data_IF_248641001520
#
_entry.id   IF_248641001520
#
_cell.length_a   1.000
_cell.length_b   1.000
_cell.length_c   1.000
_cell.angle_alpha   90.00
_cell.angle_beta   90.00
_cell.angle_gamma   90.00
#
_symmetry.space_group_name_H-M   'P 1'
#
loop_
_entity.id
_entity.type
_entity.pdbx_description
1 polymer ?
#
# COMPACT_ATOMS: atom_id res chain seq x y z
N UNK A 1 -81.29 0.53 -27.46
CA UNK A 1 -82.15 -0.53 -28.03
C UNK A 1 -81.21 -2.00 -28.12
N UNK A 2 -81.31 -2.58 -29.29
CA UNK A 2 -81.33 -4.11 -29.54
C UNK A 2 -79.72 -3.48 -30.80
N UNK A 3 -78.57 -4.74 -31.60
CA UNK A 3 -77.72 -5.57 -30.31
C UNK A 3 -76.96 -5.94 -31.28
N UNK A 4 -75.81 -6.74 -31.34
CA UNK A 4 -75.44 -8.18 -30.82
C UNK A 4 -74.10 -8.56 -30.41
N UNK A 5 -73.63 -9.30 -30.04
CA UNK A 5 -72.00 -10.12 -30.03
C UNK A 5 -71.92 -11.11 -31.37
N UNK A 6 -71.23 -11.45 -31.96
CA UNK A 6 -70.84 -13.07 -32.39
C UNK A 6 -69.35 -13.24 -32.81
N UNK A 7 -68.58 -14.45 -33.30
CA UNK A 7 -69.22 -15.41 -32.64
C UNK A 7 -68.19 -16.78 -32.96
N UNK A 8 -68.08 -17.71 -31.81
CA UNK A 8 -66.42 -18.26 -31.95
C UNK A 8 -66.81 -19.70 -33.34
N UNK A 9 -66.00 -20.02 -33.86
CA UNK A 9 -65.33 -21.47 -34.28
C UNK A 9 -64.21 -22.20 -34.02
N UNK A 10 -63.73 -23.43 -33.47
CA UNK A 10 -62.93 -24.20 -33.22
C UNK A 10 -63.41 -25.50 -34.33
N UNK A 11 -62.24 -26.10 -34.68
CA UNK A 11 -62.31 -27.34 -35.11
C UNK A 11 -60.40 -27.31 -36.00
N UNK A 12 -60.01 -28.83 -35.39
CA UNK A 12 -60.78 -30.07 -34.59
C UNK A 12 -59.61 -30.76 -34.13
N UNK A 13 -60.04 -31.40 -33.29
CA UNK A 13 -59.12 -32.71 -32.68
C UNK A 13 -59.21 -33.80 -33.66
N UNK A 14 -57.83 -34.25 -33.53
CA UNK A 14 -57.63 -35.67 -34.06
C UNK A 14 -57.14 -36.44 -32.74
N UNK A 15 -57.19 -37.45 -32.25
CA UNK A 15 -56.57 -38.20 -30.82
C UNK A 15 -56.60 -39.81 -31.47
N UNK A 16 -56.24 -40.93 -31.50
CA UNK A 16 -56.16 -42.04 -31.31
C UNK A 16 -54.65 -42.38 -31.46
N UNK A 17 -53.96 -43.37 -30.28
CA UNK A 17 -54.32 -44.90 -30.07
C UNK A 17 -52.93 -45.57 -30.54
N UNK A 18 -52.54 -46.21 -30.16
CA UNK A 18 -52.00 -46.93 -28.40
C UNK A 18 -50.94 -47.95 -28.33
N UNK A 19 -49.96 -47.75 -27.14
CA UNK A 19 -49.24 -48.82 -26.38
C UNK A 19 -48.53 -50.20 -26.91
N UNK A 20 -47.48 -50.30 -25.99
CA UNK A 20 -47.16 -51.67 -25.40
C UNK A 20 -46.25 -52.46 -26.68
N UNK A 21 -44.84 -52.65 -25.97
CA UNK A 21 -44.33 -54.00 -26.09
C UNK A 21 -43.76 -54.92 -26.55
N UNK A 22 -42.28 -54.76 -26.88
CA UNK A 22 -41.26 -55.22 -26.16
C UNK A 22 -41.55 -57.26 -27.07
N UNK A 23 -40.16 -57.50 -27.83
CA UNK A 23 -40.16 -58.52 -26.92
C UNK A 23 -38.42 -58.68 -28.22
N UNK A 24 -37.40 -59.26 -27.65
CA UNK A 24 -35.74 -59.64 -28.53
C UNK A 24 -35.56 -60.53 -28.98
N UNK A 25 -34.75 -60.36 -30.23
CA UNK A 25 -33.80 -61.64 -30.39
C UNK A 25 -32.73 -61.18 -31.00
N UNK A 26 -31.68 -62.26 -30.88
CA UNK A 26 -30.00 -61.83 -30.87
C UNK A 26 -29.83 -62.77 -31.78
N UNK A 27 -28.79 -62.10 -33.25
CA UNK A 27 -27.59 -62.45 -33.35
C UNK A 27 -26.57 -61.85 -33.88
N UNK A 28 -25.72 -62.38 -33.41
CA UNK A 28 -24.33 -61.37 -33.76
C UNK A 28 -23.36 -61.65 -34.80
N UNK A 29 -23.17 -60.63 -35.19
CA UNK A 29 -21.69 -61.03 -36.64
C UNK A 29 -20.41 -60.32 -35.88
N UNK A 30 -19.48 -61.34 -36.08
CA UNK A 30 -18.10 -60.64 -35.67
C UNK A 30 -17.19 -60.10 -36.54
N UNK A 31 -17.37 -58.51 -36.58
CA UNK A 31 -15.66 -58.21 -37.29
C UNK A 31 -14.68 -57.21 -36.79
N UNK A 32 -14.06 -57.93 -36.31
CA UNK A 32 -12.52 -57.23 -35.35
C UNK A 32 -12.04 -55.96 -35.78
N UNK A 33 -12.64 -55.18 -36.35
CA UNK A 33 -11.68 -54.00 -36.25
C UNK A 33 -10.74 -52.87 -35.20
N UNK A 34 -9.80 -53.06 -34.87
CA UNK A 34 -9.21 -52.37 -34.11
C UNK A 34 -8.52 -51.26 -34.70
N UNK A 35 -8.88 -50.37 -34.74
CA UNK A 35 -8.63 -49.15 -35.03
C UNK A 35 -8.65 -48.13 -33.38
N UNK A 36 -7.57 -47.72 -33.10
CA UNK A 36 -6.73 -47.26 -32.00
C UNK A 36 -7.43 -45.45 -32.32
N UNK A 37 -9.06 -45.70 -31.85
CA UNK A 37 -9.51 -44.40 -31.58
C UNK A 37 -9.45 -43.39 -30.18
N UNK A 38 -8.06 -43.33 -30.17
CA UNK A 38 -8.10 -42.75 -29.07
C UNK A 38 -9.22 -41.39 -28.51
N UNK A 39 -9.70 -41.48 -26.97
CA UNK A 39 -10.70 -40.79 -26.46
C UNK A 39 -9.72 -39.68 -26.31
N UNK A 40 -9.32 -38.53 -26.70
CA UNK A 40 -8.33 -37.18 -26.92
C UNK A 40 -9.76 -36.42 -26.01
N UNK A 41 -10.10 -36.69 -24.90
CA UNK A 41 -10.92 -35.66 -24.50
C UNK A 41 -10.06 -34.07 -24.17
N UNK A 42 -10.48 -33.42 -25.02
CA UNK A 42 -10.39 -31.99 -25.00
C UNK A 42 -11.46 -31.49 -23.54
N UNK A 43 -11.86 -31.93 -22.93
CA UNK A 43 -12.26 -31.34 -21.35
C UNK A 43 -10.74 -31.33 -20.69
N UNK A 44 -10.40 -29.93 -21.29
CA UNK A 44 -8.66 -29.41 -21.28
C UNK A 44 -8.90 -29.43 -19.71
N UNK A 45 -7.60 -30.23 -19.23
CA UNK A 45 -7.55 -30.33 -17.43
C UNK A 45 -7.53 -29.17 -17.31
N UNK A 46 -7.95 -28.87 -15.72
CA UNK A 46 -7.87 -27.95 -14.99
C UNK A 46 -6.33 -27.29 -14.72
N UNK A 47 -5.73 -26.70 -15.29
CA UNK A 47 -4.75 -26.12 -15.22
C UNK A 47 -4.63 -25.71 -14.00
N UNK A 48 -3.86 -26.20 -13.11
CA UNK A 48 -3.12 -25.80 -11.96
C UNK A 48 -2.10 -24.70 -12.35
N UNK A 49 -2.45 -23.61 -12.90
CA UNK A 49 -1.14 -22.28 -13.24
C UNK A 49 -1.78 -21.74 -11.80
N UNK A 50 -0.65 -22.13 -10.86
CA UNK A 50 -0.25 -21.03 -9.87
C UNK A 50 0.21 -20.05 -10.02
N UNK A 51 -0.18 -18.95 -10.15
CA UNK A 51 -0.03 -17.62 -9.73
C UNK A 51 0.02 -17.49 -8.50
N UNK A 52 0.96 -16.24 -8.32
CA UNK A 52 1.19 -16.08 -6.71
C UNK A 52 0.10 -15.86 -6.19
N UNK A 53 -0.43 -16.96 -4.88
CA UNK A 53 -1.42 -16.33 -4.23
C UNK A 53 -2.66 -17.31 -4.10
N UNK A 54 -1.87 -18.41 -4.46
CA UNK A 54 -3.12 -20.11 -4.34
C UNK A 54 -2.82 -20.13 -2.84
N UNK A 55 -3.43 -19.35 -2.33
CA UNK A 55 -4.28 -20.08 -0.79
C UNK A 55 -5.43 -21.08 -1.11
N UNK A 56 -5.74 -22.18 -0.51
CA UNK A 56 -6.98 -22.69 -0.97
C UNK A 56 -8.07 -21.93 -0.03
N UNK A 57 -8.03 -20.89 0.58
CA UNK A 57 -9.04 -20.51 1.14
C UNK A 57 -10.41 -19.85 0.46
N UNK A 58 -11.37 -21.11 0.98
CA UNK A 58 -13.00 -20.73 0.39
C UNK A 58 -13.14 -19.15 1.20
N UNK A 59 -14.15 -18.92 -0.12
CA UNK A 59 -14.98 -17.85 1.06
C UNK A 59 -16.22 -18.19 1.71
N UNK A 60 -15.81 -18.25 3.16
CA UNK A 60 -17.13 -18.22 4.44
C UNK A 60 -17.58 -17.09 4.22
N UNK A 61 -19.00 -16.72 3.68
CA UNK A 61 -19.67 -15.49 3.18
C UNK A 61 -19.72 -15.36 2.18
N UNK A 62 -20.62 -13.91 2.43
CA UNK A 62 -20.86 -12.83 0.94
C UNK A 62 -19.98 -12.19 1.16
N UNK A 63 -18.94 -12.22 -0.61
CA UNK A 63 -18.17 -11.60 -1.06
C UNK A 63 -18.91 -10.45 -1.58
N UNK A 64 -20.39 -9.79 -1.56
CA UNK A 64 -20.56 -8.93 -2.12
C UNK A 64 -21.15 -9.06 -3.24
N UNK A 65 -21.73 -7.82 -3.86
CA UNK A 65 -22.37 -7.48 -5.40
C UNK A 65 -21.41 -6.84 -6.06
N UNK A 66 -21.38 -7.85 -7.53
CA UNK A 66 -20.59 -7.01 -8.39
C UNK A 66 -21.42 -5.46 -9.23
N UNK A 67 -21.16 -4.66 -9.29
CA UNK A 67 -21.94 -3.13 -10.11
C UNK A 67 -22.01 -3.15 -11.48
N UNK A 68 -22.29 -2.60 -12.69
CA UNK A 68 -22.71 -2.01 -13.86
C UNK A 68 -21.09 -1.01 -13.15
N UNK A 69 -21.25 0.04 -12.63
CA UNK A 69 -20.79 1.25 -12.34
C UNK A 69 -19.37 0.85 -12.03
N UNK A 70 -17.95 1.47 -12.49
CA UNK A 70 -17.04 1.52 -11.73
C UNK A 70 -16.71 2.62 -10.81
N UNK A 71 -15.31 2.55 -10.03
CA UNK A 71 -14.79 3.60 -9.54
C UNK A 71 -14.55 4.86 -10.08
N UNK A 72 -14.65 5.39 -11.12
CA UNK A 72 -13.85 6.26 -12.04
C UNK A 72 -12.85 6.05 -12.49
N UNK A 73 -11.97 4.75 -12.24
CA UNK A 73 -10.77 4.36 -12.82
C UNK A 73 -10.96 3.19 -13.43
N UNK A 74 -12.12 2.85 -14.01
CA UNK A 74 -12.28 1.40 -15.01
C UNK A 74 -12.37 0.74 -13.27
N UNK A 75 -12.36 0.48 -12.54
CA UNK A 75 -12.63 -1.31 -11.36
C UNK A 75 -13.70 -0.80 -11.07
N UNK A 76 -14.71 -2.17 -11.61
CA UNK A 76 -16.15 -2.23 -10.97
C UNK A 76 -16.21 -2.21 -9.38
N UNK A 77 -17.41 -1.66 -9.45
CA UNK A 77 -17.57 -1.75 -7.62
C UNK A 77 -18.19 -2.95 -7.15
N UNK A 78 -17.56 -3.30 -5.97
CA UNK A 78 -17.97 -4.57 -5.40
C UNK A 78 -19.15 -4.01 -4.08
N UNK A 79 -20.13 -3.98 -4.28
CA UNK A 79 -20.92 -3.97 -3.02
C UNK A 79 -21.28 -4.57 -1.98
N UNK A 80 -20.73 -4.17 -0.78
CA UNK A 80 -21.36 -4.34 0.47
C UNK A 80 -22.31 -4.13 1.12
N UNK A 81 -22.97 -4.74 2.11
CA UNK A 81 -23.72 -3.86 3.01
C UNK A 81 -23.04 -2.80 4.26
N UNK A 82 -24.14 -2.14 4.41
CA UNK A 82 -22.83 -0.81 5.27
C UNK A 82 -22.61 -1.55 6.76
N UNK A 83 -23.26 -2.18 7.22
CA UNK A 83 -22.75 -3.03 8.44
C UNK A 83 -21.80 -3.91 8.15
N UNK A 84 -20.56 -4.11 9.04
CA UNK A 84 -19.47 -5.29 8.66
C UNK A 84 -18.97 -3.90 7.77
N UNK A 85 -18.72 -3.22 7.12
CA UNK A 85 -18.14 -2.82 5.81
C UNK A 85 -16.94 -2.96 5.98
N UNK A 86 -15.57 -2.69 5.29
CA UNK A 86 -14.39 -2.33 5.13
C UNK A 86 -14.49 -1.17 5.40
N UNK A 87 -13.42 -0.13 6.27
CA UNK A 87 -13.56 1.16 6.20
C UNK A 87 -11.83 1.51 6.50
N UNK A 88 -11.34 2.95 5.80
CA UNK A 88 -10.49 3.13 5.86
C UNK A 88 -10.24 4.39 6.55
N UNK A 89 -9.17 4.91 6.77
CA UNK A 89 -8.60 6.77 7.21
C UNK A 89 -7.55 6.53 6.52
N UNK A 90 -6.91 8.10 6.35
CA UNK A 90 -5.79 8.21 5.65
C UNK A 90 -5.48 9.65 6.68
N UNK A 91 -4.08 9.27 7.08
CA UNK A 91 -3.07 10.59 8.05
C UNK A 91 -1.74 10.50 7.07
N UNK A 92 -1.67 12.00 6.78
CA UNK A 92 -0.58 12.15 5.71
C UNK A 92 0.04 13.30 6.69
N UNK A 93 1.71 13.16 6.62
CA UNK A 93 2.44 13.44 7.95
C UNK A 93 3.78 13.96 7.05
N UNK A 94 4.21 15.15 6.64
CA UNK A 94 5.40 15.82 6.22
C UNK A 94 6.75 14.85 7.00
N UNK A 95 7.57 14.13 6.44
CA UNK A 95 8.62 13.53 6.73
C UNK A 95 10.23 14.75 7.06
N UNK A 96 11.20 14.72 7.58
CA UNK A 96 12.15 15.16 8.04
C UNK A 96 12.96 15.38 6.97
N UNK A 97 13.18 14.31 5.65
CA UNK A 97 14.31 14.20 5.19
C UNK A 97 13.21 14.43 3.83
N UNK A 98 12.64 14.05 3.01
CA UNK A 98 11.80 13.58 2.11
C UNK A 98 10.18 14.00 2.29
N UNK A 99 9.65 14.15 1.79
CA UNK A 99 8.01 14.04 1.67
C UNK A 99 7.19 13.62 2.44
N UNK A 100 6.34 12.83 2.62
CA UNK A 100 5.54 12.68 3.41
C UNK A 100 5.46 11.18 4.22
N UNK A 101 5.52 10.59 5.12
CA UNK A 101 5.19 9.12 5.84
C UNK A 101 3.01 9.65 5.85
N UNK A 102 2.85 8.48 4.56
CA UNK A 102 1.42 8.44 4.60
C UNK A 102 0.87 6.99 5.47
N UNK A 103 -0.25 7.31 6.58
CA UNK A 103 -0.31 6.02 7.04
C UNK A 103 -1.91 5.91 6.68
N UNK A 104 -2.39 4.72 6.84
CA UNK A 104 -3.52 4.41 6.21
C UNK A 104 -3.92 3.28 7.34
N UNK A 105 -5.50 3.81 8.25
CA UNK A 105 -5.76 3.11 8.96
C UNK A 105 -6.81 1.74 8.52
N UNK A 106 -7.24 0.99 8.51
CA UNK A 106 -8.50 0.38 8.15
C UNK A 106 -9.03 -0.52 9.43
N UNK A 107 -10.27 -0.88 9.20
CA UNK A 107 -11.07 -1.71 9.94
C UNK A 107 -12.09 -2.61 8.70
N UNK A 108 -12.27 -3.97 10.02
CA UNK A 108 -13.28 -4.55 9.03
C UNK A 108 -12.28 -5.22 7.64
N UNK A 109 -10.89 -4.99 6.97
CA UNK A 109 -9.89 -5.20 6.36
C UNK A 109 -8.85 -5.33 6.78
N UNK A 110 -8.15 -6.77 6.19
CA UNK A 110 -7.09 -7.31 5.90
C UNK A 110 -6.01 -6.90 4.74
N UNK A 111 -4.90 -6.47 4.81
CA UNK A 111 -3.76 -6.71 3.39
C UNK A 111 -3.55 -8.01 3.36
N UNK A 112 -3.45 -8.71 2.17
CA UNK A 112 -3.47 -9.93 1.59
C UNK A 112 -2.37 -9.32 0.15
N UNK A 113 -1.16 -9.16 0.00
CA UNK A 113 -0.55 -9.03 -0.67
C UNK A 113 -0.26 -10.30 -1.61
N UNK A 114 0.03 -11.20 -1.09
CA UNK A 114 0.07 -12.83 -1.58
C UNK A 114 -0.75 -13.00 -2.51
N UNK A 115 -1.71 -12.73 -2.25
CA UNK A 115 -3.32 -13.01 -2.92
C UNK A 115 -3.93 -12.09 -4.14
N UNK A 116 -3.41 -10.79 -4.16
CA UNK A 116 -3.59 -9.80 -5.29
C UNK A 116 -3.41 -10.82 -6.71
N UNK A 117 -4.67 -10.32 -7.51
CA UNK A 117 -4.92 -11.43 -8.98
C UNK A 117 -5.60 -12.29 -8.74
N UNK A 118 -5.67 -12.48 -7.20
CA UNK A 118 -6.68 -13.91 -7.00
C UNK A 118 -8.25 -13.49 -7.01
N UNK A 119 -9.13 -14.59 -6.51
CA UNK A 119 -10.25 -14.08 -6.36
C UNK A 119 -10.49 -12.99 -5.17
N UNK A 120 -11.78 -12.62 -4.94
CA UNK A 120 -12.04 -11.54 -4.13
C UNK A 120 -12.80 -12.43 -2.79
N UNK A 121 -12.35 -12.16 -1.77
CA UNK A 121 -12.17 -12.86 0.16
C UNK A 121 -13.17 -11.79 0.56
N UNK A 122 -13.68 -11.95 1.34
CA UNK A 122 -14.89 -10.45 2.28
C UNK A 122 -13.60 -10.04 3.13
N UNK A 123 -13.24 -8.48 3.06
CA UNK A 123 -12.96 -7.65 3.63
C UNK A 123 -11.07 -8.17 3.62
N UNK A 124 -10.71 -8.15 2.10
CA UNK A 124 -9.16 -8.88 2.18
C UNK A 124 -8.96 -7.62 0.35
N UNK A 125 -7.61 -7.77 0.28
CA UNK A 125 -7.65 -6.98 -0.94
C UNK A 125 -5.87 -5.86 -0.57
N UNK A 126 -5.92 -5.05 -1.08
CA UNK A 126 -5.06 -3.98 -1.06
C UNK A 126 -5.65 -2.24 -1.40
N UNK A 127 -4.76 -1.86 -1.15
CA UNK A 127 -5.21 0.23 -1.37
C UNK A 127 -4.64 0.81 -2.51
N UNK A 128 -5.39 1.51 -3.25
CA UNK A 128 -4.40 2.29 -4.10
C UNK A 128 -4.99 3.67 -3.61
N UNK A 129 -3.70 4.70 -3.35
CA UNK A 129 -3.14 5.30 -3.25
C UNK A 129 -3.25 6.54 -4.63
N UNK A 130 -4.32 7.42 -4.48
CA UNK A 130 -4.60 8.56 -5.15
C UNK A 130 -4.30 9.91 -5.36
N UNK A 131 -3.91 10.50 -6.00
CA UNK A 131 -3.44 11.93 -6.39
C UNK A 131 -4.00 12.71 -7.10
N UNK A 132 -4.93 13.71 -6.33
CA UNK A 132 -5.97 14.65 -6.61
C UNK A 132 -6.87 13.79 -7.52
N UNK A 133 -6.96 11.83 -7.77
CA UNK A 133 -8.50 11.22 -8.45
C UNK A 133 -7.42 10.61 -9.04
N UNK A 134 -6.74 10.98 -9.34
CA UNK A 134 -5.38 9.87 -10.38
C UNK A 134 -4.20 8.87 -9.45
N UNK A 135 -4.54 7.55 -9.85
CA UNK A 135 -4.02 6.55 -9.13
C UNK A 135 -2.33 6.94 -9.34
N UNK A 136 -2.00 6.86 -8.15
CA UNK A 136 -0.08 7.05 -7.38
C UNK A 136 0.38 6.43 -7.40
N UNK A 137 0.17 5.13 -6.15
CA UNK A 137 0.23 4.06 -5.34
C UNK A 137 -0.41 3.07 -5.30
N UNK A 138 -0.17 1.38 -5.57
CA UNK A 138 -0.81 0.64 -4.95
C UNK A 138 0.13 0.11 -3.66
N UNK A 139 -0.67 -0.26 -2.53
CA UNK A 139 -0.56 -0.58 -0.92
C UNK A 139 -0.49 -1.69 -0.44
N UNK A 140 0.09 -2.51 0.05
CA UNK A 140 -0.03 -3.88 0.89
C UNK A 140 0.17 -3.64 2.16
N UNK A 141 0.11 -2.63 2.77
CA UNK A 141 0.49 -2.67 4.27
C UNK A 141 -0.19 -1.01 4.58
N UNK A 142 -0.25 -0.86 5.90
CA UNK A 142 -0.71 0.58 6.95
C UNK A 142 0.17 2.05 6.32
N UNK A 143 1.75 1.57 5.81
CA UNK A 143 2.23 2.74 5.89
C UNK A 143 2.87 2.93 4.39
N UNK A 144 3.08 4.28 3.97
CA UNK A 144 3.57 4.67 2.60
C UNK A 144 4.62 5.71 2.92
N UNK A 145 5.76 5.32 2.31
CA UNK A 145 6.66 7.10 2.15
C UNK A 145 6.36 7.76 1.20
N UNK A 146 6.03 8.80 0.95
CA UNK A 146 5.71 9.50 -0.64
C UNK A 146 6.59 10.83 -0.89
N UNK A 147 7.53 10.45 -1.32
CA UNK A 147 8.26 11.41 -1.64
C UNK A 147 7.85 12.58 -2.77
N UNK A 148 8.58 13.76 -2.50
CA UNK A 148 8.60 15.11 -3.36
C UNK A 148 9.04 15.09 -4.58
N UNK A 149 9.78 13.64 -5.15
CA UNK A 149 9.97 14.17 -6.54
C UNK A 149 9.29 12.99 -6.70
N UNK A 150 8.43 12.08 -6.31
CA UNK A 150 7.10 11.10 -6.73
C UNK A 150 6.15 12.47 -7.40
N UNK A 151 5.46 13.31 -5.97
CA UNK A 151 4.51 14.60 -6.33
C UNK A 151 4.97 15.07 -7.67
N UNK A 152 5.83 15.64 -7.58
CA UNK A 152 6.41 16.47 -8.32
C UNK A 152 6.16 16.07 -9.74
N UNK A 153 6.85 14.65 -10.22
CA UNK A 153 6.76 13.79 -11.18
C UNK A 153 5.08 13.40 -11.42
N UNK A 154 4.17 13.40 -10.85
CA UNK A 154 2.58 13.54 -10.85
C UNK A 154 2.17 14.64 -11.59
N UNK A 155 3.22 16.05 -11.76
CA UNK A 155 2.53 17.42 -11.91
C UNK A 155 2.49 17.90 -11.05
N UNK A 156 2.52 17.38 -9.47
CA UNK A 156 1.89 18.41 -8.20
C UNK A 156 0.87 17.49 -7.78
N UNK A 157 0.41 18.00 -6.74
CA UNK A 157 -1.37 17.59 -6.08
C UNK A 157 -1.19 18.23 -4.74
N UNK A 158 -2.71 18.37 -4.54
CA UNK A 158 -3.01 18.56 -3.12
C UNK A 158 -3.85 17.83 -1.96
N UNK A 159 -4.54 16.88 -2.96
CA UNK A 159 -4.71 15.57 -2.20
C UNK A 159 -4.81 14.22 -1.99
N UNK A 160 -4.49 13.46 -1.19
CA UNK A 160 -4.42 12.36 -1.49
C UNK A 160 -4.94 11.49 -0.94
N UNK A 161 -5.90 10.52 -1.55
CA UNK A 161 -6.86 9.48 -1.36
C UNK A 161 -6.85 8.23 -1.31
N UNK A 162 -6.92 7.45 -0.29
CA UNK A 162 -6.35 5.85 -0.41
C UNK A 162 -7.80 5.68 -0.11
N UNK A 163 -7.95 4.20 -1.30
CA UNK A 163 -9.45 3.35 -1.92
C UNK A 163 -8.34 2.18 -1.67
N UNK A 164 -9.87 0.97 -1.17
CA UNK A 164 -9.83 -0.33 -0.82
C UNK A 164 -10.17 -1.42 -2.06
N UNK A 165 -9.61 -1.87 -2.41
CA UNK A 165 -9.64 -2.81 -3.25
C UNK A 165 -9.98 -4.59 -3.03
N UNK A 166 -10.48 -5.33 -3.42
CA UNK A 166 -10.68 -6.76 -3.30
C UNK A 166 -9.44 -7.31 -4.21
N UNK A 167 -8.74 -8.43 -3.92
CA UNK A 167 -7.87 -9.16 -4.76
C UNK A 167 -7.49 -9.32 -6.28
N UNK A 168 -9.25 -9.37 -6.71
CA UNK A 168 -9.49 -9.43 -7.97
C UNK A 168 -9.76 -8.09 -8.55
N UNK A 169 -8.96 -6.96 -8.14
CA UNK A 169 -9.26 -5.27 -8.40
C UNK A 169 -10.52 -4.69 -8.41
N UNK A 170 -11.32 -5.45 -7.81
CA UNK A 170 -12.75 -4.67 -7.84
C UNK A 170 -12.61 -3.91 -6.63
N UNK A 171 -12.95 -2.33 -6.72
CA UNK A 171 -13.25 -1.61 -5.62
C UNK A 171 -14.12 -1.39 -4.93
N UNK A 172 -13.80 -2.27 -3.18
CA UNK A 172 -14.70 -2.05 -2.52
C UNK A 172 -16.20 -0.78 -2.23
N UNK A 173 -16.61 -1.31 -2.28
CA UNK A 173 -17.98 -0.29 -2.04
C UNK A 173 -19.33 -0.25 -1.42
N UNK A 174 -19.97 0.61 -0.82
CA UNK A 174 -21.21 0.69 -0.07
C UNK A 174 -21.92 1.75 -0.64
N UNK A 175 -23.19 0.74 -1.29
CA UNK A 175 -24.19 1.52 -1.98
C UNK A 175 -23.38 1.24 -3.35
N UNK A 176 -23.18 2.52 -4.16
CA UNK A 176 -22.93 2.76 -4.90
C UNK A 176 -21.14 4.09 -4.66
N UNK A 177 -20.92 3.89 -3.97
CA UNK A 177 -19.63 4.83 -3.24
C UNK A 177 -18.30 3.99 -2.99
N UNK A 178 -16.98 4.29 -3.68
CA UNK A 178 -15.84 3.34 -3.05
C UNK A 178 -15.93 3.76 -1.57
N UNK A 179 -15.17 2.86 -0.73
CA UNK A 179 -14.55 2.71 0.62
C UNK A 179 -13.07 3.42 0.26
N UNK A 180 -13.43 4.45 0.50
CA UNK A 180 -11.91 5.64 0.42
C UNK A 180 -11.80 6.74 1.33
N UNK A 181 -10.64 7.28 1.62
CA UNK A 181 -10.85 8.00 2.69
C UNK A 181 -10.00 9.10 2.19
N UNK A 182 -9.94 10.88 2.25
CA UNK A 182 -9.04 11.21 1.63
C UNK A 182 -8.28 12.90 2.83
N UNK A 183 -7.08 13.09 2.40
CA UNK A 183 -6.21 14.15 3.52
C UNK A 183 -5.59 15.30 2.19
N UNK A 184 -5.84 16.03 2.44
CA UNK A 184 -4.72 17.12 2.50
C UNK A 184 -3.37 16.88 2.30
N UNK A 185 -2.76 17.22 1.28
CA UNK A 185 -0.83 17.21 1.36
C UNK A 185 -0.85 18.45 1.61
N UNK A 186 -0.32 18.46 3.08
CA UNK A 186 0.24 19.65 4.04
C UNK A 186 1.75 20.27 3.32
N UNK A 187 2.07 20.79 2.98
CA UNK A 187 2.65 21.70 1.94
C UNK A 187 3.89 21.90 3.25
N UNK A 188 3.51 22.61 4.39
CA UNK A 188 4.30 22.65 5.71
C UNK A 188 3.73 21.42 6.51
N UNK A 189 5.11 21.24 7.15
CA UNK A 189 5.29 20.54 8.47
C UNK A 189 4.26 21.39 9.31
N UNK A 190 3.39 20.11 10.30
CA UNK A 190 2.26 20.57 11.08
C UNK A 190 3.07 21.73 12.30
N UNK A 191 2.79 22.96 11.92
CA UNK A 191 3.94 23.84 12.92
C UNK A 191 2.67 23.92 14.30
N UNK A 192 3.22 22.77 14.88
CA UNK A 192 2.54 22.19 16.31
C UNK A 192 2.91 23.46 17.40
N UNK A 193 2.72 23.94 18.10
CA UNK A 193 3.44 25.35 18.76
C UNK A 193 4.19 24.27 20.05
N UNK A 194 4.91 23.84 19.24
CA UNK A 194 6.77 23.41 19.57
C UNK A 194 7.20 24.21 19.11
N UNK A 195 7.93 25.16 19.74
CA UNK A 195 9.23 26.32 19.49
C UNK A 195 10.09 24.61 19.47
N UNK A 196 10.91 24.90 18.52
CA UNK A 196 12.26 24.04 18.50
C UNK A 196 12.56 23.42 19.73
N UNK A 197 12.48 22.68 20.23
CA UNK A 197 13.33 21.86 21.45
C UNK A 197 14.76 22.81 21.51
N UNK A 198 14.51 24.10 22.10
CA UNK A 198 16.24 25.00 22.66
C UNK A 198 17.44 23.62 23.00
N UNK A 199 18.22 23.62 22.37
CA UNK A 199 19.27 22.60 22.69
C UNK A 199 19.34 22.90 24.15
N UNK A 200 19.39 21.88 24.86
CA UNK A 200 19.93 22.38 26.46
C UNK A 200 21.63 22.32 26.76
N UNK A 201 22.60 22.30 25.26
CA UNK A 201 24.03 22.49 25.20
C UNK A 201 24.10 23.11 23.48
N UNK A 202 24.63 23.82 23.35
CA UNK A 202 25.10 24.24 22.25
C UNK A 202 26.61 23.68 22.07
N UNK A 203 27.20 23.09 21.63
CA UNK A 203 29.08 22.49 20.77
C UNK A 203 29.24 23.39 19.88
N UNK A 204 30.11 24.73 19.71
CA UNK A 204 30.67 25.54 18.61
C UNK A 204 32.19 24.65 18.63
N UNK A 205 32.54 23.83 17.15
CA UNK A 205 33.34 23.39 16.59
C UNK A 205 33.66 24.38 15.47
N UNK A 206 35.57 24.43 15.33
CA UNK A 206 35.81 25.63 14.21
C UNK A 206 37.52 24.23 14.09
N UNK A 207 36.84 23.78 12.46
CA UNK A 207 37.90 23.11 12.05
C UNK A 207 38.82 24.56 10.51
N UNK A 208 40.40 24.21 11.06
CA UNK A 208 40.92 25.45 10.00
C UNK A 208 42.38 25.01 9.80
N UNK A 209 43.10 24.85 8.73
CA UNK A 209 44.13 24.30 8.58
C UNK A 209 44.43 23.05 8.91
N UNK A 210 43.34 21.81 9.24
CA UNK A 210 43.63 20.59 9.61
C UNK A 210 43.69 20.90 10.99
N UNK A 211 43.71 22.00 12.18
CA UNK A 211 43.19 21.89 13.34
C UNK A 211 41.83 22.21 13.86
N UNK A 212 41.68 21.38 14.79
CA UNK A 212 40.41 21.43 15.69
C UNK A 212 40.34 22.61 16.79
N UNK A 213 39.55 23.73 16.91
CA UNK A 213 39.67 24.56 18.26
C UNK A 213 37.72 24.61 18.80
N UNK A 214 37.70 24.44 19.95
CA UNK A 214 38.18 23.98 20.54
C UNK A 214 39.35 22.80 20.78
N UNK A 215 40.62 22.32 21.24
CA UNK A 215 41.22 20.95 21.21
C UNK A 215 40.27 19.83 21.53
N UNK A 216 40.50 18.64 20.95
CA UNK A 216 39.89 17.64 20.77
C UNK A 216 39.91 17.27 22.27
N UNK A 217 38.41 16.57 23.01
CA UNK A 217 38.45 16.18 24.07
C UNK A 217 37.00 15.77 24.52
N UNK A 218 37.16 15.66 26.29
CA UNK A 218 35.69 14.83 26.62
C UNK A 218 34.53 15.69 26.81
N UNK A 219 33.68 15.64 26.74
CA UNK A 219 32.43 16.71 27.00
C UNK A 219 31.49 15.85 27.95
N UNK A 220 31.11 16.37 28.95
CA UNK A 220 29.91 15.50 29.85
C UNK A 220 28.91 16.09 29.09
N UNK A 221 27.63 14.84 29.21
CA UNK A 221 26.61 15.86 28.31
C UNK A 221 25.32 14.46 29.63
N UNK A 222 24.43 15.33 29.69
CA UNK A 222 23.49 14.36 30.72
C UNK A 222 22.89 13.51 29.70
N UNK A 223 22.06 12.18 30.09
CA UNK A 223 21.34 11.45 29.20
C UNK A 223 20.13 11.93 29.09
N UNK A 224 19.62 12.12 28.08
CA UNK A 224 18.47 12.20 27.99
C UNK A 224 18.75 13.96 26.91
N UNK A 225 19.70 14.95 27.52
CA UNK A 225 20.01 16.23 26.56
C UNK A 225 19.92 16.34 25.32
N UNK A 226 19.07 17.34 24.83
CA UNK A 226 18.89 17.72 23.23
C UNK A 226 20.65 18.87 23.35
N UNK A 227 21.44 18.27 22.35
CA UNK A 227 22.92 18.62 21.87
C UNK A 227 22.48 19.35 20.62
N UNK A 228 23.06 20.63 19.90
CA UNK A 228 23.60 21.04 19.12
C UNK A 228 25.21 21.22 18.76
N UNK A 229 25.43 20.41 17.76
CA UNK A 229 27.24 19.94 16.91
C UNK A 229 27.19 21.84 16.09
N UNK A 230 27.96 22.59 16.41
CA UNK A 230 27.80 23.38 15.23
C UNK A 230 29.42 23.90 14.50
N UNK A 231 29.38 22.87 13.34
CA UNK A 231 31.19 23.21 12.95
C UNK A 231 31.28 23.42 12.35
N UNK A 232 32.04 24.81 11.90
CA UNK A 232 32.36 25.39 10.60
C UNK A 232 34.01 24.80 10.28
N UNK A 233 33.85 24.75 8.85
CA UNK A 233 35.20 24.03 8.32
C UNK A 233 35.81 25.08 7.50
N UNK A 234 37.26 24.99 7.14
CA UNK A 234 37.91 25.63 5.78
C UNK A 234 37.84 24.93 4.44
N UNK A 235 37.66 22.90 4.31
CA UNK A 235 37.37 22.24 3.66
C UNK A 235 36.05 21.75 3.86
N UNK A 236 35.55 21.36 2.68
CA UNK A 236 34.36 20.28 2.50
C UNK A 236 34.84 18.98 3.32
N UNK A 237 33.95 18.46 3.83
CA UNK A 237 34.17 17.27 4.68
C UNK A 237 32.79 16.39 4.87
N UNK A 238 32.47 15.45 6.10
CA UNK A 238 31.03 15.19 6.43
C UNK A 238 31.23 14.99 8.15
N UNK A 239 30.82 15.78 8.63
CA UNK A 239 30.72 15.36 10.21
C UNK A 239 29.98 14.34 10.12
N UNK A 240 30.54 13.13 11.09
CA UNK A 240 29.80 11.67 12.20
C UNK A 240 30.12 11.98 13.67
N UNK A 241 28.98 10.93 13.65
CA UNK A 241 28.73 10.53 15.07
C UNK A 241 28.46 9.54 15.65
N UNK A 242 29.43 8.52 15.83
CA UNK A 242 29.67 7.77 16.30
C UNK A 242 28.45 7.08 17.26
N UNK A 243 27.86 5.54 17.15
CA UNK A 243 26.97 5.05 18.18
C UNK A 243 25.56 5.81 17.89
N UNK A 244 25.24 7.10 17.31
CA UNK A 244 24.10 7.66 16.69
C UNK A 244 23.46 7.33 15.57
N UNK A 245 24.24 7.33 14.73
CA UNK A 245 23.95 7.32 13.24
C UNK A 245 23.61 8.15 12.88
N UNK A 246 24.09 9.47 12.71
CA UNK A 246 23.75 10.58 12.70
C UNK A 246 25.12 11.36 12.01
N UNK A 247 24.72 11.65 10.71
CA UNK A 247 25.97 12.44 9.57
C UNK A 247 25.34 13.81 9.15
N UNK A 248 26.51 15.23 8.73
CA UNK A 248 25.67 16.09 8.36
C UNK A 248 27.05 16.76 7.39
N UNK A 249 26.83 16.28 5.95
CA UNK A 249 27.71 17.35 5.21
C UNK A 249 27.98 18.63 5.98
N UNK A 250 29.72 19.01 5.59
CA UNK A 250 30.13 20.39 5.91
C UNK A 250 30.78 20.76 4.40
N UNK A 251 29.76 22.00 4.89
CA UNK A 251 30.41 22.90 3.12
C UNK A 251 31.63 23.55 4.08
N UNK A 252 32.29 24.07 2.88
CA UNK A 252 33.87 24.48 2.97
C UNK A 252 32.88 26.68 3.35
N UNK A 253 33.73 26.82 4.61
CA UNK A 253 33.64 28.36 4.78
C UNK A 253 32.20 28.44 5.81
N UNK A 254 31.22 27.47 5.55
CA UNK A 254 29.78 27.43 6.10
C UNK A 254 29.77 26.75 7.81
N UNK A 255 29.40 26.97 8.47
CA UNK A 255 28.62 26.60 9.59
C UNK A 255 27.78 25.21 9.32
N UNK A 256 27.93 24.46 10.30
CA UNK A 256 26.47 23.50 9.62
C UNK A 256 26.34 23.04 10.92
N UNK A 257 24.90 23.05 11.05
CA UNK A 257 24.19 22.26 12.38
C UNK A 257 23.96 21.09 12.62
N UNK A 258 23.81 19.88 13.35
CA UNK A 258 23.48 18.72 13.80
C UNK A 258 22.85 18.74 15.13
N UNK A 259 22.10 17.83 15.21
CA UNK A 259 21.00 18.35 16.37
C UNK A 259 20.89 16.76 16.58
N UNK A 260 21.36 16.02 17.92
CA UNK A 260 21.04 15.19 18.28
C UNK A 260 20.60 14.99 20.04
N UNK A 261 19.70 14.14 20.58
CA UNK A 261 19.44 13.76 21.75
C UNK A 261 19.81 12.87 22.31
N UNK A 262 21.01 12.80 23.25
CA UNK A 262 21.94 12.02 24.08
C UNK A 262 21.11 10.66 24.73
N UNK A 263 20.25 10.22 24.62
CA UNK A 263 19.68 8.89 24.79
C UNK A 263 20.38 7.75 25.22
N UNK A 264 21.56 7.31 24.66
CA UNK A 264 22.02 6.36 24.64
C UNK A 264 23.85 6.67 25.64
N UNK A 265 23.76 6.06 27.10
CA UNK A 265 25.02 6.01 28.04
C UNK A 265 26.47 5.45 27.12
N UNK A 266 27.45 6.44 27.27
CA UNK A 266 28.60 5.97 26.67
C UNK A 266 29.73 6.90 26.57
N UNK A 267 30.55 6.15 25.92
CA UNK A 267 31.53 6.88 24.86
C UNK A 267 31.36 7.92 23.75
N UNK A 268 31.03 8.44 23.12
CA UNK A 268 30.71 8.43 21.57
C UNK A 268 31.71 9.60 20.70
N UNK A 269 32.43 9.35 19.85
CA UNK A 269 33.29 10.19 18.86
C UNK A 269 32.50 10.87 17.69
N UNK A 270 32.61 12.13 17.69
CA UNK A 270 32.57 13.16 17.18
C UNK A 270 33.54 13.41 16.11
N UNK A 271 33.42 13.19 14.81
CA UNK A 271 34.77 13.18 13.97
C UNK A 271 34.69 13.84 12.92
N UNK A 272 35.26 14.12 11.19
CA UNK A 272 35.23 14.27 10.45
C UNK A 272 35.57 12.64 9.25
N UNK A 273 34.65 12.51 8.38
CA UNK A 273 35.01 11.38 7.69
C UNK A 273 36.18 11.38 6.79
N UNK A 274 36.39 11.96 6.11
CA UNK A 274 36.92 12.54 5.01
C UNK A 274 38.30 13.23 5.32
N UNK A 275 38.46 13.78 6.34
CA UNK A 275 40.16 14.13 6.89
C UNK A 275 40.71 13.68 8.04
N UNK A 276 39.38 12.58 8.79
CA UNK A 276 39.63 11.90 10.18
C UNK A 276 39.92 12.48 11.33
N UNK A 277 39.41 13.84 11.70
CA UNK A 277 40.05 14.57 12.73
C UNK A 277 38.80 14.42 13.60
N UNK A 278 38.97 13.57 14.58
CA UNK A 278 38.28 13.66 15.85
C UNK A 278 38.29 14.88 16.29
N UNK A 279 37.13 15.60 16.61
CA UNK A 279 37.03 16.53 17.27
C UNK A 279 36.58 16.96 18.30
N UNK A 280 35.37 15.83 19.48
CA UNK A 280 35.11 15.75 20.41
C UNK A 280 35.09 14.07 20.84
N UNK A 281 35.05 13.55 22.19
CA UNK A 281 33.98 12.85 22.89
C UNK A 281 33.13 13.27 23.69
N UNK A 282 32.30 12.62 23.44
CA UNK A 282 30.36 13.14 24.45
C UNK A 282 31.03 11.73 25.56
N UNK A 283 30.42 11.96 26.62
CA UNK A 283 30.60 10.98 27.66
C UNK A 283 29.20 11.41 28.10
N UNK A 284 27.97 10.27 27.63
CA UNK A 284 26.97 10.83 28.43
C UNK A 284 25.98 9.84 29.38
N UNK A 285 26.12 10.07 30.81
CA UNK A 285 25.83 10.01 31.60
C UNK A 285 24.31 10.23 32.40
#
# INVERSE_FOLDING_TARGET
MKRSLGRLRLSRLNRRTARTALRRFTVALLTAGALVGGASACGGRATTHHRPGTSHEQAAGSVGRLLAADDGSGHRLRRVDAEGAPAVTVAVRPDSEDGWNVHISVRNFRFTPDSVGGAALPGRGHALLLLDGHPLARLYGPWYHLSRSLVRGAGGGRTLTARLYADDHTAWAVRSTPIQATAPLTTTPPVGTSAEPRPDRTLEIVISHGKVSPAPGRIEIKKGQRIELRVRTDRADTLHVHGYDREARLPAGRTTTLALTADRTGLFEVETHGSALLLTQLVVR
#
